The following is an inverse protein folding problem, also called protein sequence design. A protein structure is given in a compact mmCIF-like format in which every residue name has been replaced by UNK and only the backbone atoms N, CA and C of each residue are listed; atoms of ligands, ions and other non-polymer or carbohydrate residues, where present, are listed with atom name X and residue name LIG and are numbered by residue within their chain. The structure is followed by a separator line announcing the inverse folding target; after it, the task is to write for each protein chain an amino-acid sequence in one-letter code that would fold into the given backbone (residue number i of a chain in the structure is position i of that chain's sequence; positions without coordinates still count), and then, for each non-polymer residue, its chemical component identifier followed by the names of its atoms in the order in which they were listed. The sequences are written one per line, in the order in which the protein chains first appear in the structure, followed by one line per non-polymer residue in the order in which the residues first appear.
data_IF_117675615647
#
_entry.id   IF_117675615647
#
_cell.length_a   1.000
_cell.length_b   1.000
_cell.length_c   1.000
_cell.angle_alpha   90.00
_cell.angle_beta   90.00
_cell.angle_gamma   90.00
#
_symmetry.space_group_name_H-M   'P 1'
#
loop_
_entity.id
_entity.type
_entity.pdbx_description
1 polymer ?
#
# COMPACT_ATOMS: atom_id res chain seq x y z
N UNK A 1 -14.06 6.24 -13.81
CA UNK A 1 -14.67 6.56 -12.11
C UNK A 1 -15.08 4.80 -12.41
N UNK A 2 -13.70 4.39 -11.84
CA UNK A 2 -14.04 2.90 -10.41
C UNK A 2 -15.09 2.78 -10.12
N UNK A 3 -16.62 2.53 -10.57
CA UNK A 3 -17.58 1.96 -9.78
C UNK A 3 -17.05 0.83 -8.76
N UNK A 4 -16.48 0.46 -7.89
CA UNK A 4 -16.16 -0.37 -6.87
C UNK A 4 -17.40 -0.57 -6.02
N UNK A 5 -17.79 -1.67 -6.29
CA UNK A 5 -19.50 -2.24 -5.73
C UNK A 5 -18.84 -3.17 -4.48
N UNK A 6 -19.89 -3.01 -3.43
CA UNK A 6 -19.51 -3.69 -2.09
C UNK A 6 -19.43 -3.17 -0.79
N UNK A 7 -19.46 -4.24 0.24
CA UNK A 7 -19.69 -3.41 1.35
C UNK A 7 -18.97 -2.12 2.04
N UNK A 8 -17.42 -1.92 1.68
CA UNK A 8 -16.65 -1.05 1.68
C UNK A 8 -16.70 0.16 0.53
N UNK A 9 -17.58 0.19 -0.26
CA UNK A 9 -17.81 0.83 -1.20
C UNK A 9 -17.71 2.65 -0.83
N UNK A 10 -17.06 3.63 -1.45
CA UNK A 10 -16.82 4.94 -0.57
C UNK A 10 -15.53 5.22 0.35
N UNK A 11 -15.07 4.21 0.70
CA UNK A 11 -14.06 3.49 1.99
C UNK A 11 -12.83 4.56 1.38
N UNK A 12 -12.15 5.07 1.54
CA UNK A 12 -11.01 5.31 1.47
C UNK A 12 -9.66 4.90 2.12
N UNK A 13 -8.62 3.96 1.90
CA UNK A 13 -7.83 3.55 2.92
C UNK A 13 -6.35 3.71 2.35
N UNK A 14 -5.77 4.43 3.02
CA UNK A 14 -3.93 4.47 2.62
C UNK A 14 -3.46 3.58 3.95
N UNK A 15 -2.47 2.91 2.67
CA UNK A 15 -1.91 1.52 2.81
C UNK A 15 -0.27 1.68 3.10
N UNK A 16 -0.08 1.97 3.96
CA UNK A 16 1.29 2.64 4.71
C UNK A 16 2.23 0.98 4.99
N UNK A 17 1.44 -0.19 4.66
CA UNK A 17 2.11 -2.07 5.24
C UNK A 17 2.91 -2.18 3.96
N UNK A 18 3.84 -3.45 4.68
CA UNK A 18 5.00 -4.17 4.31
C UNK A 18 4.63 -5.30 4.55
N UNK A 19 4.98 -5.94 3.15
CA UNK A 19 5.56 -7.47 3.23
C UNK A 19 4.33 -8.45 3.20
N UNK A 20 3.53 -8.90 5.03
CA UNK A 20 2.57 -9.75 4.13
C UNK A 20 0.98 -9.40 5.51
N UNK A 21 1.44 -9.52 6.30
CA UNK A 21 0.31 -9.25 7.26
C UNK A 21 -0.91 -7.95 7.15
N UNK A 22 -0.35 -6.91 6.74
CA UNK A 22 -0.41 -5.53 6.54
C UNK A 22 -0.94 -5.61 4.68
N UNK A 23 -0.31 -5.80 4.16
CA UNK A 23 -0.90 -5.47 2.77
C UNK A 23 -2.04 -6.83 2.45
N UNK A 24 -2.05 -7.85 3.02
CA UNK A 24 -3.32 -9.10 3.17
C UNK A 24 -4.31 -8.32 3.74
N UNK A 25 -4.69 -7.92 4.56
CA UNK A 25 -5.39 -6.87 5.22
C UNK A 25 -6.01 -5.89 4.44
N UNK A 26 -5.27 -5.09 3.80
CA UNK A 26 -5.21 -3.94 3.29
C UNK A 26 -5.80 -4.52 1.64
N UNK A 27 -5.91 -5.45 1.16
CA UNK A 27 -6.36 -6.54 -0.10
C UNK A 27 -7.66 -6.87 0.71
N UNK A 28 -7.76 -7.19 2.01
CA UNK A 28 -8.81 -7.72 2.20
C UNK A 28 -10.21 -6.45 2.29
N UNK A 29 -9.76 -5.67 2.71
CA UNK A 29 -10.75 -4.02 2.09
C UNK A 29 -11.15 -3.64 0.99
N UNK A 30 -9.79 -3.60 -0.07
CA UNK A 30 -9.84 -3.69 -1.55
C UNK A 30 -11.01 -4.46 -1.90
N UNK A 31 -11.11 -6.29 -1.86
CA UNK A 31 -12.21 -7.04 -2.12
C UNK A 31 -13.33 -6.94 -1.77
N UNK A 32 -13.43 -5.67 -0.83
CA UNK A 32 -14.98 -5.61 -0.29
C UNK A 32 -14.90 -4.16 -0.81
N UNK A 33 -14.60 -3.74 -1.55
CA UNK A 33 -14.51 -2.31 -2.41
C UNK A 33 -13.90 -1.13 -2.05
N UNK A 34 -13.12 -1.30 -1.19
CA UNK A 34 -12.68 0.04 -0.79
C UNK A 34 -11.82 0.58 -1.55
N UNK A 35 -11.38 1.60 -1.75
CA UNK A 35 -10.30 2.65 -2.43
C UNK A 35 -9.00 2.32 -1.76
N UNK A 36 -7.91 1.25 -2.30
CA UNK A 36 -6.84 1.43 -1.24
C UNK A 36 -5.75 1.92 -2.17
N UNK A 37 -4.95 2.92 -1.66
CA UNK A 37 -3.85 3.59 -1.90
C UNK A 37 -2.29 3.00 -1.59
N UNK A 38 -1.87 2.25 -1.79
CA UNK A 38 -0.83 1.79 -0.78
C UNK A 38 0.52 2.70 -1.76
N UNK A 39 1.41 3.12 -0.36
CA UNK A 39 2.50 4.07 -0.57
C UNK A 39 3.59 2.73 -0.40
N UNK A 40 4.25 3.29 -1.43
CA UNK A 40 5.64 2.69 -1.91
C UNK A 40 7.30 3.37 -1.89
N UNK A 41 7.94 2.99 -1.31
CA UNK A 41 9.10 3.55 -1.37
C UNK A 41 9.56 3.86 -3.43
N UNK A 42 10.08 4.89 -3.41
CA UNK A 42 10.53 5.06 -5.10
C UNK A 42 12.02 4.19 -5.24
N UNK A 43 11.53 3.38 -6.38
CA UNK A 43 12.38 2.93 -7.22
C UNK A 43 12.47 0.98 -6.64
N UNK A 44 11.98 1.19 -5.71
CA UNK A 44 12.89 -0.03 -4.73
C UNK A 44 11.00 -0.69 -4.51
N UNK A 45 9.55 -0.29 -4.28
CA UNK A 45 8.52 -0.68 -3.99
C UNK A 45 8.96 -1.69 -2.16
N UNK A 46 7.63 -1.97 -2.19
CA UNK A 46 7.45 -3.24 -1.18
C UNK A 46 8.70 -4.36 -1.63
N UNK A 47 9.08 -4.92 -0.07
CA UNK A 47 10.13 -5.64 -0.75
C UNK A 47 10.02 -7.15 -1.25
N UNK A 48 8.60 -7.98 -0.76
CA UNK A 48 8.41 -8.80 -1.62
C UNK A 48 7.94 -8.64 -2.49
N UNK A 49 8.27 -7.45 -3.85
CA UNK A 49 8.05 -6.77 -5.14
C UNK A 49 10.04 -8.30 -5.68
N UNK A 50 10.62 -8.69 -4.54
CA UNK A 50 11.92 -8.90 -5.18
C UNK A 50 11.72 -10.32 -4.49
N UNK A 51 10.72 -10.94 -3.98
CA UNK A 51 10.46 -12.24 -3.61
C UNK A 51 9.95 -13.41 -4.43
N UNK A 52 11.06 -13.92 -4.84
CA UNK A 52 11.32 -14.97 -5.80
C UNK A 52 11.94 -15.99 -5.62
N UNK A 53 11.64 -16.85 -6.46
CA UNK A 53 11.11 -17.71 -7.37
C UNK A 53 9.84 -18.14 -6.62
N UNK A 54 8.22 -17.97 -7.44
CA UNK A 54 8.01 -17.85 -9.20
C UNK A 54 8.33 -15.97 -9.08
N UNK A 55 8.69 -15.57 -10.20
CA UNK A 55 8.09 -14.77 -10.88
C UNK A 55 6.86 -14.89 -12.08
N UNK A 56 6.08 -14.02 -12.45
CA UNK A 56 5.02 -13.97 -13.01
C UNK A 56 5.05 -14.14 -14.62
N UNK A 57 5.14 -15.30 -15.57
CA UNK A 57 5.55 -15.22 -16.52
C UNK A 57 4.61 -14.66 -17.57
N UNK A 58 5.13 -13.76 -18.93
CA UNK A 58 4.60 -13.19 -19.56
C UNK A 58 3.73 -14.23 -20.86
N UNK A 59 3.14 -13.93 -21.54
CA UNK A 59 2.38 -15.18 -22.73
C UNK A 59 3.33 -15.47 -23.96
N UNK A 60 4.63 -15.32 -23.16
CA UNK A 60 5.58 -16.00 -24.24
C UNK A 60 6.15 -16.74 -23.69
N UNK A 61 6.15 -16.79 -22.09
CA UNK A 61 6.77 -18.03 -21.44
C UNK A 61 7.55 -17.50 -20.51
N UNK A 62 8.30 -15.92 -20.80
CA UNK A 62 9.14 -15.47 -20.29
C UNK A 62 8.92 -15.13 -18.79
N UNK A 63 9.90 -15.01 -17.81
CA UNK A 63 9.85 -14.50 -16.20
C UNK A 63 9.68 -13.06 -16.64
N UNK A 64 8.80 -11.95 -16.03
CA UNK A 64 8.54 -11.15 -15.86
C UNK A 64 9.32 -10.61 -14.52
N UNK A 65 9.36 -9.32 -14.22
CA UNK A 65 9.78 -8.58 -12.60
C UNK A 65 9.15 -8.79 -11.57
N UNK A 66 7.39 -9.10 -12.21
CA UNK A 66 6.59 -9.14 -11.39
C UNK A 66 6.40 -10.60 -10.27
N UNK A 67 6.42 -10.16 -8.73
CA UNK A 67 6.84 -11.26 -8.03
C UNK A 67 5.29 -12.06 -7.71
N UNK A 68 5.02 -13.01 -7.76
CA UNK A 68 4.23 -14.02 -7.53
C UNK A 68 3.47 -13.69 -5.95
N UNK A 69 4.37 -13.24 -5.18
CA UNK A 69 4.75 -13.12 -3.72
C UNK A 69 3.56 -11.86 -4.02
N UNK A 70 4.45 -10.75 -4.08
CA UNK A 70 3.36 -9.60 -4.14
C UNK A 70 2.41 -9.61 -4.40
N UNK A 71 2.06 -9.81 -5.49
CA UNK A 71 0.87 -10.23 -6.38
C UNK A 71 -0.43 -11.20 -4.91
N UNK A 72 -0.06 -11.89 -4.18
CA UNK A 72 -0.73 -12.56 -3.70
C UNK A 72 -1.55 -12.05 -2.60
N UNK A 73 -1.11 -10.44 -2.36
CA UNK A 73 -1.50 -9.64 -1.11
C UNK A 73 -1.25 -8.52 -1.70
N UNK A 74 -1.85 -8.31 -2.59
CA UNK A 74 -1.75 -6.13 -3.55
C UNK A 74 -2.69 -6.38 -4.45
N UNK A 75 -3.46 -7.42 -4.63
CA UNK A 75 -4.90 -7.35 -5.85
C UNK A 75 -5.18 -6.27 -5.59
N UNK A 76 -6.51 -5.45 -6.25
CA UNK A 76 -6.87 -4.10 -5.72
C UNK A 76 -6.74 -2.92 -5.32
N UNK A 77 -5.58 -2.95 -5.22
CA UNK A 77 -4.81 -1.39 -4.93
C UNK A 77 -4.62 -0.58 -5.79
N UNK A 78 -4.20 0.08 -5.73
CA UNK A 78 -3.60 1.54 -6.50
C UNK A 78 -2.30 1.57 -5.84
N UNK A 79 -1.45 2.04 -6.71
CA UNK A 79 0.14 2.23 -5.93
C UNK A 79 1.04 3.50 -6.11
N UNK A 80 1.29 4.38 -5.42
CA UNK A 80 2.40 5.49 -6.01
C UNK A 80 3.17 5.57 -4.96
N UNK A 81 4.29 5.68 -5.37
CA UNK A 81 5.67 5.96 -4.40
C UNK A 81 5.51 7.37 -3.97
N UNK A 82 6.08 7.15 -2.39
CA UNK A 82 6.15 8.18 -1.94
C UNK A 82 7.65 7.90 -1.04
N UNK A 83 8.75 8.94 -0.67
CA UNK A 83 9.99 9.11 0.23
C UNK A 83 9.18 9.79 1.48
N UNK A 84 8.55 8.89 2.40
CA UNK A 84 8.52 8.79 3.77
C UNK A 84 9.86 9.60 4.55
N UNK A 85 10.62 9.26 4.12
CA UNK A 85 12.09 10.27 4.97
C UNK A 85 12.13 11.96 4.21
N UNK A 86 11.68 12.12 3.00
CA UNK A 86 11.65 13.47 2.81
C UNK A 86 10.52 14.61 3.04
N UNK A 87 10.50 15.77 3.58
CA UNK A 87 9.27 16.66 3.75
C UNK A 87 8.35 16.69 3.25
N UNK A 88 8.90 16.92 2.12
CA UNK A 88 8.14 16.38 0.74
C UNK A 88 6.63 15.71 0.79
N UNK A 89 7.54 14.36 1.03
CA UNK A 89 6.79 13.14 1.04
C UNK A 89 5.81 12.61 1.99
N UNK A 90 6.14 13.13 3.44
CA UNK A 90 5.54 13.27 4.34
C UNK A 90 4.40 14.63 5.04
N UNK A 91 4.44 15.66 3.78
CA UNK A 91 3.14 16.52 4.05
C UNK A 91 2.40 15.88 2.74
N UNK A 92 2.91 15.41 1.46
CA UNK A 92 1.65 14.23 0.45
C UNK A 92 0.97 13.38 1.49
N UNK A 93 1.23 12.78 2.21
CA UNK A 93 0.73 11.96 2.83
C UNK A 93 -0.17 12.03 4.14
N UNK A 94 0.26 13.21 4.38
CA UNK A 94 -0.96 14.25 5.75
C UNK A 94 -1.63 14.52 4.91
N UNK A 95 -1.81 15.02 3.58
CA UNK A 95 -2.83 15.25 2.89
C UNK A 95 -3.72 14.53 2.49
N UNK A 96 -3.08 13.58 1.82
CA UNK A 96 -3.68 11.43 1.73
C UNK A 96 -4.53 11.71 2.52
N UNK A 97 -4.38 11.55 4.07
CA UNK A 97 -5.04 10.59 4.96
C UNK A 97 -5.73 12.37 5.55
N UNK A 98 -6.11 13.03 5.50
CA UNK A 98 -7.13 14.26 5.68
C UNK A 98 -8.29 13.74 4.39
N UNK A 99 -8.10 13.56 3.43
CA UNK A 99 -9.14 12.65 2.29
C UNK A 99 -9.26 11.02 2.78
N UNK A 100 -9.27 10.36 3.57
CA UNK A 100 -9.16 9.41 4.08
C UNK A 100 -10.13 8.97 4.77
N UNK A 101 -10.58 7.41 4.94
CA UNK A 101 -11.36 7.25 6.48
C UNK A 101 -10.36 6.00 6.85
N UNK A 102 -9.44 5.61 6.56
CA UNK A 102 -8.71 4.74 7.32
C UNK A 102 -7.32 5.08 6.72
N UNK A 103 -6.47 4.60 8.08
CA UNK A 103 -4.71 4.25 7.47
C UNK A 103 -4.36 3.26 8.57
N UNK A 104 -3.50 2.09 7.42
CA UNK A 104 -3.13 1.19 7.82
C UNK A 104 -1.25 1.00 7.73
N UNK A 105 -0.65 0.78 9.03
CA UNK A 105 0.35 0.54 9.11
C UNK A 105 0.77 -0.54 9.72
N UNK A 106 2.00 -1.00 9.36
CA UNK A 106 2.87 -2.51 10.59
C UNK A 106 4.37 -2.16 10.86
N UNK A 107 4.47 -1.09 10.51
CA UNK A 107 6.01 -0.60 11.17
C UNK A 107 5.78 -0.77 12.70
N UNK A 108 7.71 -0.94 13.25
CA UNK A 108 7.98 -0.70 14.53
C UNK A 108 7.07 0.24 15.19
N UNK A 109 6.85 0.66 16.44
CA UNK A 109 6.22 1.07 17.55
C UNK A 109 7.26 2.15 17.16
N UNK A 110 6.49 3.39 17.05
CA UNK A 110 7.82 4.83 17.15
C UNK A 110 8.13 4.65 16.13
N UNK A 111 8.46 4.58 14.95
CA UNK A 111 9.32 4.51 13.67
C UNK A 111 8.26 5.63 13.14
N UNK A 112 6.93 5.40 12.92
CA UNK A 112 6.29 6.85 12.17
C UNK A 112 6.11 7.59 12.79
N UNK A 113 6.50 8.17 13.69
CA UNK A 113 6.40 9.34 14.75
C UNK A 113 7.67 10.02 14.78
N UNK A 114 8.65 9.38 14.20
CA UNK A 114 10.30 9.59 13.66
C UNK A 114 9.61 10.73 12.42
N UNK A 115 8.56 10.55 11.38
CA UNK A 115 8.10 11.49 10.76
C UNK A 115 7.27 12.39 10.38
N UNK A 116 6.61 12.25 11.73
CA UNK A 116 5.63 13.46 11.96
C UNK A 116 4.14 12.14 11.60
N UNK A 117 3.97 11.17 11.69
CA UNK A 117 3.07 10.13 10.82
C UNK A 117 2.30 9.19 11.65
N UNK A 118 3.31 9.62 13.15
CA UNK A 118 2.32 8.52 14.11
C UNK A 118 0.80 8.58 14.12
N UNK A 119 0.44 8.19 15.06
CA UNK A 119 -1.47 8.20 15.42
C UNK A 119 -1.45 9.49 15.90
N UNK A 120 -0.70 9.84 17.02
CA UNK A 120 -1.03 11.15 17.67
C UNK A 120 -0.54 12.40 16.36
N UNK A 121 0.24 12.19 15.79
CA UNK A 121 0.58 13.45 14.63
C UNK A 121 -0.84 13.37 13.15
N UNK A 122 -1.45 12.22 13.53
CA UNK A 122 -2.75 11.82 12.40
C UNK A 122 -4.01 12.03 12.68
N UNK A 123 -4.32 11.68 14.22
CA UNK A 123 -5.62 11.66 14.47
C UNK A 123 -6.94 12.97 14.34
#
# INVERSE_FOLDING_TARGET
MNNKTGALSGVTVIDLTWVLAGPYCTQMLGDLGADVIKIERPGSGDDTRKFAPPFVTDNEGKETTESAYFMSANRNKRSVEIDLTSKAGQNIIRKLVLEADVLVENFKTGNLSKYGLGYDDLK
#
